data_IF_549786268840
#
_entry.id   IF_549786268840
#
_cell.length_a   1.000
_cell.length_b   1.000
_cell.length_c   1.000
_cell.angle_alpha   90.00
_cell.angle_beta   90.00
_cell.angle_gamma   90.00
#
_symmetry.space_group_name_H-M   'P 1'
#
loop_
_entity.id
_entity.type
_entity.pdbx_description
1 polymer ?
#
# COMPACT_ATOMS: atom_id res chain seq x y z
N UNK A 1 25.51 15.66 1.39
CA UNK A 1 25.47 15.81 0.21
C UNK A 1 25.35 15.50 -0.70
N UNK A 2 24.37 14.59 -1.57
CA UNK A 2 23.46 13.82 -1.78
C UNK A 2 22.35 14.73 -2.28
N UNK A 3 21.81 15.16 -1.50
CA UNK A 3 21.01 16.09 -1.74
C UNK A 3 21.06 17.62 -2.10
N UNK A 4 21.97 18.10 -2.08
CA UNK A 4 22.78 19.74 -2.47
C UNK A 4 23.17 19.33 -3.96
N UNK A 5 23.20 17.89 -4.85
CA UNK A 5 23.42 18.00 -5.99
C UNK A 5 22.42 17.21 -6.64
N UNK A 6 21.21 17.11 -5.64
CA UNK A 6 19.89 16.91 -6.47
C UNK A 6 19.82 15.49 -6.88
N UNK A 7 20.40 14.59 -6.40
CA UNK A 7 20.20 13.29 -6.41
C UNK A 7 19.17 12.71 -5.16
N UNK A 8 19.11 13.27 -3.69
CA UNK A 8 18.09 12.79 -3.36
C UNK A 8 17.31 13.85 -2.47
N UNK A 9 15.86 13.49 -2.45
CA UNK A 9 15.13 14.28 -1.65
C UNK A 9 15.22 14.66 0.06
N UNK A 10 13.82 14.96 0.27
CA UNK A 10 13.72 15.37 1.91
C UNK A 10 13.23 13.81 1.98
N UNK A 11 13.28 13.19 3.68
CA UNK A 11 12.48 13.21 4.70
C UNK A 11 11.63 11.65 3.97
N UNK A 12 12.42 10.90 3.67
CA UNK A 12 11.81 9.78 2.74
C UNK A 12 10.67 9.35 1.07
N UNK A 13 10.51 11.35 0.76
CA UNK A 13 9.64 11.32 -0.46
C UNK A 13 10.41 10.47 -1.39
N UNK A 14 11.24 9.67 -1.52
CA UNK A 14 11.80 9.07 -2.86
C UNK A 14 11.24 7.91 -2.78
N UNK A 15 10.77 7.45 -1.11
CA UNK A 15 10.19 5.95 -1.61
C UNK A 15 8.71 5.90 -1.40
N UNK A 16 8.21 7.39 -1.31
CA UNK A 16 6.83 7.74 -1.46
C UNK A 16 6.26 7.55 -3.08
N UNK A 17 6.93 8.37 -3.89
CA UNK A 17 7.00 8.35 -5.21
C UNK A 17 7.35 6.84 -5.58
N UNK A 18 8.17 6.22 -5.14
CA UNK A 18 8.44 4.62 -5.55
C UNK A 18 6.92 3.99 -5.40
N UNK A 19 6.19 3.80 -4.62
CA UNK A 19 4.85 3.25 -4.07
C UNK A 19 4.29 3.68 -4.89
N UNK A 20 4.14 4.83 -5.16
CA UNK A 20 3.20 6.20 -5.38
C UNK A 20 3.50 5.39 -7.61
N UNK A 21 4.59 5.28 -8.05
CA UNK A 21 4.60 4.49 -9.17
C UNK A 21 4.11 3.04 -9.32
N UNK A 22 4.52 2.68 -8.42
CA UNK A 22 3.84 0.92 -8.28
C UNK A 22 2.48 0.78 -8.48
N UNK A 23 1.75 1.71 -7.23
CA UNK A 23 0.05 2.75 -7.55
C UNK A 23 0.14 2.77 -8.69
N UNK A 24 0.31 3.62 -9.75
CA UNK A 24 -0.18 3.77 -10.65
C UNK A 24 0.09 3.32 -11.91
N UNK A 25 1.20 2.04 -11.93
CA UNK A 25 1.45 1.62 -13.07
C UNK A 25 0.67 0.12 -12.44
N UNK A 26 -0.12 0.06 -11.60
CA UNK A 26 -0.51 -1.34 -11.05
C UNK A 26 0.57 -2.47 -10.44
N UNK A 27 1.59 -2.68 -11.05
CA UNK A 27 2.60 -3.03 -10.23
C UNK A 27 2.54 -3.81 -8.54
N UNK A 28 2.85 -5.10 -8.59
CA UNK A 28 2.69 -5.56 -7.32
C UNK A 28 4.03 -4.68 -6.56
N UNK A 29 3.24 -4.51 -5.34
CA UNK A 29 4.36 -3.64 -4.08
C UNK A 29 5.56 -3.76 -4.18
N UNK A 30 6.20 -3.01 -4.02
CA UNK A 30 7.76 -3.95 -3.66
C UNK A 30 8.09 -4.48 -2.17
N UNK A 31 9.17 -4.97 -2.58
CA UNK A 31 9.85 -6.02 -1.36
C UNK A 31 10.90 -5.74 -0.64
N UNK A 32 10.51 -5.01 0.44
CA UNK A 32 11.41 -4.39 1.15
C UNK A 32 11.94 -5.84 2.49
N UNK A 33 13.35 -6.37 2.19
CA UNK A 33 13.94 -7.41 2.90
C UNK A 33 14.96 -6.78 3.90
N UNK A 34 14.29 -6.42 4.99
CA UNK A 34 15.68 -5.97 6.40
C UNK A 34 16.36 -7.41 6.83
N UNK A 35 17.92 -7.09 6.18
CA UNK A 35 18.73 -7.83 6.43
C UNK A 35 19.74 -7.09 7.77
N UNK A 36 20.29 -7.77 8.59
CA UNK A 36 21.08 -7.08 9.45
C UNK A 36 22.21 -6.39 9.07
N UNK A 37 22.78 -6.45 7.99
CA UNK A 37 23.93 -5.63 6.95
C UNK A 37 23.29 -5.16 6.04
N UNK A 38 22.33 -5.51 5.28
CA UNK A 38 21.90 -4.82 4.41
C UNK A 38 20.12 -4.80 4.16
N UNK A 39 19.36 -3.95 3.47
CA UNK A 39 18.51 -4.14 2.97
C UNK A 39 18.41 -4.45 1.58
N UNK A 40 17.60 -5.21 1.40
CA UNK A 40 17.27 -5.73 -0.13
C UNK A 40 15.92 -5.04 -0.84
N UNK A 41 15.74 -4.92 -1.83
CA UNK A 41 14.57 -4.35 -2.49
C UNK A 41 14.31 -4.84 -3.97
N UNK A 42 12.98 -5.78 -4.34
CA UNK A 42 12.68 -6.44 -5.40
C UNK A 42 11.66 -5.21 -5.45
N UNK A 43 11.94 -5.09 -6.99
CA UNK A 43 10.61 -4.59 -7.71
C UNK A 43 9.86 -5.28 -8.55
N UNK A 44 9.20 -5.37 -9.36
CA UNK A 44 8.38 -6.41 -10.03
C UNK A 44 7.45 -5.77 -10.91
N UNK A 45 7.39 -6.55 -12.03
CA UNK A 45 6.75 -6.17 -13.54
C UNK A 45 5.42 -5.89 -13.22
N UNK A 46 4.86 -5.43 -14.15
CA UNK A 46 3.57 -5.68 -13.61
C UNK A 46 2.90 -6.64 -14.04
N UNK A 47 1.67 -7.22 -12.86
CA UNK A 47 0.73 -8.13 -13.13
C UNK A 47 -0.36 -8.14 -12.45
N UNK A 48 -1.10 -8.67 -13.28
CA UNK A 48 -2.82 -8.69 -12.72
C UNK A 48 -3.11 -8.54 -11.39
N UNK A 49 -4.40 -8.85 -10.99
CA UNK A 49 -4.51 -8.59 -10.02
C UNK A 49 -4.64 -10.24 -9.19
N UNK A 50 -5.35 -10.81 -10.23
CA UNK A 50 -5.94 -12.34 -10.21
C UNK A 50 -4.31 -13.28 -10.19
N UNK A 51 -3.09 -12.84 -10.51
CA UNK A 51 -2.09 -13.23 -10.87
C UNK A 51 -1.11 -12.82 -9.43
N UNK A 52 -1.08 -12.34 -8.76
CA UNK A 52 -0.59 -11.92 -7.47
C UNK A 52 -0.91 -12.82 -6.43
N UNK A 53 0.51 -13.03 -5.70
CA UNK A 53 -0.10 -13.73 -4.29
C UNK A 53 -0.76 -13.68 -3.19
N UNK A 54 -1.54 -14.48 -2.54
CA UNK A 54 -2.02 -13.72 -1.35
C UNK A 54 -1.42 -12.73 -0.61
N UNK A 55 0.02 -12.94 -0.28
CA UNK A 55 1.03 -11.71 0.50
C UNK A 55 1.44 -10.91 -0.44
N UNK A 56 1.38 -10.98 -1.55
CA UNK A 56 1.72 -9.33 -2.46
C UNK A 56 0.70 -8.79 -2.34
N UNK A 57 -0.42 -8.98 -2.48
CA UNK A 57 -2.02 -8.28 -2.09
C UNK A 57 -1.75 -7.27 -0.78
N UNK A 58 -1.75 -8.24 0.34
CA UNK A 58 -1.39 -7.48 2.03
C UNK A 58 -0.69 -6.93 1.75
N UNK A 59 0.81 -7.04 1.09
CA UNK A 59 1.88 -5.94 1.65
C UNK A 59 1.55 -4.80 0.42
N UNK A 60 0.56 -5.04 -0.32
CA UNK A 60 0.45 -3.95 -1.36
C UNK A 60 -1.12 -3.03 -1.07
N UNK A 61 -2.11 -3.69 -0.47
CA UNK A 61 -2.97 -3.08 0.48
C UNK A 61 -2.43 -2.35 1.73
N UNK A 62 -1.34 -3.11 2.23
CA UNK A 62 -0.43 -1.98 3.64
C UNK A 62 0.48 -0.87 3.35
N UNK A 63 1.43 -1.38 1.68
CA UNK A 63 1.68 0.22 1.24
C UNK A 63 0.79 1.09 1.04
N UNK A 64 -0.66 0.63 0.28
CA UNK A 64 -1.67 2.15 -0.13
C UNK A 64 -1.49 2.59 1.22
N UNK A 65 -1.91 1.78 2.36
CA UNK A 65 -2.65 2.46 3.67
C UNK A 65 -1.69 3.51 4.02
N UNK A 66 0.12 3.09 4.20
CA UNK A 66 0.75 4.00 4.56
C UNK A 66 1.03 5.18 3.72
N UNK A 67 1.19 4.76 2.19
CA UNK A 67 0.98 6.14 1.68
C UNK A 67 -0.54 6.68 1.71
N UNK A 68 -1.58 6.88 1.70
CA UNK A 68 -2.74 7.50 1.76
C UNK A 68 -2.35 8.09 3.65
N UNK A 69 -2.03 7.54 4.68
CA UNK A 69 -1.42 8.48 5.46
C UNK A 69 -0.80 9.32 5.36
N UNK A 70 0.50 9.11 4.94
CA UNK A 70 1.12 9.99 5.06
C UNK A 70 1.09 11.40 3.71
N UNK A 71 -0.09 10.68 2.99
CA UNK A 71 -0.77 11.94 2.02
C UNK A 71 -1.50 12.83 2.57
N UNK A 72 -1.77 12.31 3.86
CA UNK A 72 -2.94 12.94 5.20
C UNK A 72 -4.56 12.90 4.47
N UNK A 73 -4.84 11.71 3.56
CA UNK A 73 -5.48 10.78 2.80
C UNK A 73 -6.14 9.52 3.92
N UNK A 74 -7.25 9.25 3.66
CA UNK A 74 -7.70 7.49 4.08
C UNK A 74 -7.92 7.04 3.47
N UNK A 75 -7.34 5.36 3.75
CA UNK A 75 -8.08 4.19 2.89
C UNK A 75 -9.25 3.82 3.59
N UNK A 76 -9.43 3.63 2.31
CA UNK A 76 -11.23 2.90 1.74
C UNK A 76 -11.22 1.74 0.99
N UNK A 77 -12.39 1.10 1.29
CA UNK A 77 -12.38 0.13 -0.24
C UNK A 77 -12.57 0.92 -1.24
N UNK A 78 -13.02 2.28 -2.19
CA UNK A 78 -12.72 2.40 -3.25
C UNK A 78 -10.91 2.31 -3.69
N UNK A 79 -10.53 3.24 -2.52
CA UNK A 79 -8.87 3.58 -2.68
C UNK A 79 -8.52 2.35 -3.11
N UNK A 80 -9.01 1.66 -2.33
CA UNK A 80 -8.27 -0.33 -2.87
C UNK A 80 -9.01 -0.67 -4.34
N UNK A 81 -9.50 -0.47 -4.47
CA UNK A 81 -10.35 -0.63 -5.42
C UNK A 81 -9.23 0.22 -6.83
N UNK A 82 -9.50 1.66 -6.78
CA UNK A 82 -8.73 2.23 -7.33
C UNK A 82 -6.98 1.76 -7.72
N UNK A 83 -6.48 1.43 -6.83
CA UNK A 83 -5.41 0.87 -6.31
C UNK A 83 -4.86 -0.25 -7.53
N UNK A 84 -5.71 -1.40 -7.44
CA UNK A 84 -5.55 -2.73 -8.08
C UNK A 84 -6.50 -2.39 -9.84
N UNK A 85 -6.82 -1.49 -10.16
CA UNK A 85 -8.12 -1.44 -10.99
C UNK A 85 -9.30 -2.32 -11.17
N UNK A 86 -9.77 -2.14 -9.93
CA UNK A 86 -11.13 -3.48 -9.63
C UNK A 86 -12.10 -2.53 -9.85
N UNK A 87 -13.25 -3.15 -10.78
CA UNK A 87 -14.43 -2.19 -11.09
C UNK A 87 -15.67 -2.12 -9.69
N UNK A 88 -16.58 -1.65 -9.24
CA UNK A 88 -17.42 -1.24 -8.48
C UNK A 88 -17.88 -2.77 -8.12
N UNK A 89 -17.94 -3.92 -8.92
CA UNK A 89 -18.62 -4.96 -8.77
C UNK A 89 -17.98 -5.81 -8.27
N UNK A 90 -16.54 -5.56 -8.04
CA UNK A 90 -15.20 -6.43 -7.10
C UNK A 90 -15.14 -5.93 -5.71
N UNK A 91 -15.96 -4.92 -5.41
CA UNK A 91 -16.33 -4.45 -3.79
C UNK A 91 -16.16 -5.56 -3.00
N UNK A 92 -16.61 -6.77 -2.97
CA UNK A 92 -16.43 -7.67 -1.70
C UNK A 92 -15.29 -8.12 -2.07
N UNK A 93 -14.10 -8.21 -2.89
CA UNK A 93 -12.42 -8.75 -3.26
C UNK A 93 -12.00 -7.54 -2.46
N UNK A 94 -12.04 -6.19 -2.58
CA UNK A 94 -11.29 -5.50 -1.95
C UNK A 94 -11.52 -5.18 -0.47
N UNK A 95 -13.12 -5.62 -0.19
CA UNK A 95 -13.15 -5.75 1.51
C UNK A 95 -12.51 -6.65 2.31
N UNK A 96 -12.47 -8.51 1.69
CA UNK A 96 -11.64 -9.05 1.92
C UNK A 96 -10.52 -9.44 2.05
N UNK A 97 -9.70 -8.40 1.41
CA UNK A 97 -8.27 -8.44 0.89
C UNK A 97 -8.02 -7.52 2.33
N UNK A 98 -8.82 -6.46 2.67
CA UNK A 98 -8.42 -5.11 3.62
C UNK A 98 -8.71 -6.24 5.00
N UNK A 99 -9.68 -6.71 5.16
CA UNK A 99 -10.02 -8.09 6.47
C UNK A 99 -8.56 -8.30 6.81
N UNK A 100 -8.21 -9.51 5.63
CA UNK A 100 -6.92 -10.10 5.68
C UNK A 100 -5.51 -9.49 6.01
N UNK A 101 -5.76 -8.25 5.51
CA UNK A 101 -4.50 -7.22 5.90
C UNK A 101 -4.94 -6.60 7.40
N UNK A 102 -6.00 -6.75 8.05
CA UNK A 102 -6.32 -5.97 9.38
C UNK A 102 -5.89 -7.83 10.13
N UNK A 103 -6.35 -8.52 9.70
CA UNK A 103 -5.92 -9.98 10.25
C UNK A 103 -4.24 -10.27 10.97
N UNK A 104 -4.19 -9.71 9.28
CA UNK A 104 -2.17 -9.69 9.61
C UNK A 104 -1.67 -8.55 10.58
N UNK A 105 -2.66 -7.73 11.07
CA UNK A 105 -2.27 -7.30 11.67
C UNK A 105 -1.32 -5.52 11.26
N UNK A 106 -1.32 -5.37 9.97
CA UNK A 106 -0.95 -4.64 9.02
C UNK A 106 -1.64 -2.90 9.36
N UNK A 107 -3.05 -3.10 9.20
CA UNK A 107 -3.46 -1.60 9.31
C UNK A 107 -4.61 -2.38 10.15
N UNK A 108 -5.63 -1.28 10.60
CA UNK A 108 -6.53 -0.67 11.86
C UNK A 108 -7.13 -0.32 11.21
N UNK A 109 -8.66 -0.33 11.39
CA UNK A 109 -10.11 0.78 10.93
C UNK A 109 -10.43 1.84 12.26
N UNK A 110 -10.24 2.96 11.45
CA UNK A 110 -10.39 3.92 12.63
C UNK A 110 -11.72 3.71 13.79
N UNK A 111 -11.57 4.12 14.88
CA UNK A 111 -12.89 4.02 16.03
C UNK A 111 -14.04 4.91 15.25
N UNK A 112 -15.24 4.56 15.53
CA UNK A 112 -16.18 6.10 15.45
C UNK A 112 -16.74 5.73 13.89
N UNK A 113 -16.06 5.12 12.77
CA UNK A 113 -16.65 4.59 11.77
C UNK A 113 -17.86 3.63 11.45
N UNK A 114 -18.28 4.12 10.99
CA UNK A 114 -19.91 3.32 10.09
C UNK A 114 -19.05 2.15 9.38
N UNK A 115 -19.79 1.31 9.38
CA UNK A 115 -19.10 -0.10 8.10
C UNK A 115 -19.24 0.14 6.82
N UNK A 116 -20.38 1.12 6.16
CA UNK A 116 -19.88 1.89 4.90
C UNK A 116 -18.94 2.75 4.45
N UNK A 117 -18.33 3.58 5.91
CA UNK A 117 -17.50 4.38 5.59
C UNK A 117 -16.13 4.33 6.94
N UNK A 118 -16.34 3.14 6.55
CA UNK A 118 -14.66 1.96 7.25
C UNK A 118 -13.64 2.59 6.36
N UNK A 119 -12.98 3.45 7.63
CA UNK A 119 -11.23 4.30 7.23
C UNK A 119 -10.25 3.07 7.94
N UNK A 120 -9.44 3.28 7.12
CA UNK A 120 -8.37 2.52 8.00
C UNK A 120 -6.98 3.06 7.74
N UNK A 121 -5.87 2.67 8.58
CA UNK A 121 -4.55 3.50 9.11
C UNK A 121 -3.62 2.08 9.01
N UNK A 122 -2.64 2.44 8.89
CA UNK A 122 -1.28 1.79 9.32
C UNK A 122 -1.35 1.04 11.03
N UNK A 123 -0.92 0.19 11.37
CA UNK A 123 -0.91 -0.33 12.93
C UNK A 123 0.18 0.84 13.77
N UNK A 124 1.24 1.73 13.42
CA UNK A 124 1.57 2.54 13.89
C UNK A 124 1.26 3.79 13.66
N UNK A 125 0.09 4.28 13.00
CA UNK A 125 -0.50 5.31 12.97
C UNK A 125 -1.62 5.53 13.81
#
# INVERSE_FOLDING_TARGET
>A
MMRRVGVCEEKGSGIDKVVNAAEVYQLPAPDFRVGENRTTVLMFAHQEFKDMERDDRIRACYQHCCLKCVMNQKMTNASVRDRFGLTPAKSMIASQLIAATVEAGLIRQEAGTYKKFARYRPYWA
#
